data_IF_011706181505
#
_entry.id   IF_011706181505
#
_cell.length_a   1.000
_cell.length_b   1.000
_cell.length_c   1.000
_cell.angle_alpha   90.00
_cell.angle_beta   90.00
_cell.angle_gamma   90.00
#
_symmetry.space_group_name_H-M   'P 1'
#
loop_
_entity.id
_entity.type
_entity.pdbx_description
1 polymer ?
#
# COMPACT_ATOMS: atom_id res chain seq x y z
N UNK A 1 -13.39 24.14 -6.50
CA UNK A 1 -14.85 24.95 -6.37
C UNK A 1 -15.88 23.87 -5.83
N UNK A 2 -15.87 22.76 -6.18
CA UNK A 2 -16.78 21.71 -5.63
C UNK A 2 -17.20 21.30 -4.29
N UNK A 3 -16.19 21.41 -3.42
CA UNK A 3 -15.93 21.11 -2.27
C UNK A 3 -16.63 22.04 -1.25
N UNK A 4 -17.02 23.12 -1.51
CA UNK A 4 -17.64 24.37 -0.63
C UNK A 4 -18.91 24.22 -1.12
N UNK A 5 -19.39 24.05 -2.00
CA UNK A 5 -20.65 23.68 -2.45
C UNK A 5 -21.70 22.03 -2.21
N UNK A 6 -20.81 21.47 -1.21
CA UNK A 6 -21.37 20.55 -0.50
C UNK A 6 -22.74 20.79 0.72
N UNK A 7 -23.79 20.80 0.47
CA UNK A 7 -24.95 21.42 1.11
C UNK A 7 -25.07 20.56 2.61
N UNK A 8 -24.31 19.51 2.27
CA UNK A 8 -24.80 18.42 3.40
C UNK A 8 -23.41 17.69 3.94
N UNK A 9 -23.00 17.06 5.00
CA UNK A 9 -22.11 16.12 5.43
C UNK A 9 -21.70 15.33 4.39
N UNK A 10 -23.18 14.51 4.23
CA UNK A 10 -22.83 13.46 3.49
C UNK A 10 -22.30 13.97 1.77
N UNK A 11 -23.04 14.88 1.25
CA UNK A 11 -22.31 15.51 -0.05
C UNK A 11 -20.80 15.88 0.23
N UNK A 12 -20.39 15.94 1.02
CA UNK A 12 -18.96 16.37 1.12
C UNK A 12 -18.03 15.25 1.25
N UNK A 13 -18.77 13.68 2.55
CA UNK A 13 -18.24 13.04 2.55
C UNK A 13 -17.97 12.15 1.08
N UNK A 14 -19.31 12.04 0.37
CA UNK A 14 -19.41 11.23 -0.71
C UNK A 14 -18.39 12.81 -2.17
N UNK A 15 -18.18 13.35 -2.07
CA UNK A 15 -17.08 13.85 -2.65
C UNK A 15 -16.03 13.69 -2.42
N UNK A 16 -15.67 13.46 -1.17
CA UNK A 16 -13.75 13.14 -0.59
C UNK A 16 -13.80 12.06 -1.60
N UNK A 17 -14.94 10.93 -0.82
CA UNK A 17 -14.64 9.57 -1.58
C UNK A 17 -14.20 9.18 -3.15
N UNK A 18 -14.99 10.33 -4.04
CA UNK A 18 -15.17 10.27 -5.28
C UNK A 18 -13.50 10.53 -5.43
N UNK A 19 -13.05 11.73 -5.01
CA UNK A 19 -11.99 12.30 -5.14
C UNK A 19 -10.65 11.05 -4.88
N UNK A 20 -10.70 10.56 -3.98
CA UNK A 20 -9.83 9.29 -3.32
C UNK A 20 -10.22 8.31 -4.46
N UNK A 21 -11.07 7.46 -4.62
CA UNK A 21 -10.80 6.58 -5.55
C UNK A 21 -10.51 7.03 -6.98
N UNK A 22 -10.70 8.16 -7.35
CA UNK A 22 -10.40 9.04 -8.65
C UNK A 22 -9.05 9.24 -9.10
N UNK A 23 -7.92 8.85 -7.47
CA UNK A 23 -6.83 9.17 -7.77
C UNK A 23 -6.65 7.80 -7.04
N UNK A 24 -6.69 6.97 -6.88
CA UNK A 24 -6.48 5.89 -6.29
C UNK A 24 -5.50 6.00 -4.75
N UNK A 25 -6.21 6.60 -3.86
CA UNK A 25 -5.56 6.66 -2.37
C UNK A 25 -6.25 7.23 -1.49
N UNK A 26 -6.11 7.17 -0.15
CA UNK A 26 -6.89 6.91 0.96
C UNK A 26 -7.87 8.32 0.84
N UNK A 27 -8.59 8.48 1.37
CA UNK A 27 -9.68 9.33 1.64
C UNK A 27 -9.02 10.50 3.24
N UNK A 28 -8.36 9.69 3.62
CA UNK A 28 -7.50 10.32 4.60
C UNK A 28 -6.31 11.37 3.99
N UNK A 29 -5.62 10.19 2.74
CA UNK A 29 -5.00 11.80 2.02
C UNK A 29 -5.38 12.46 1.74
N UNK A 30 -6.45 12.72 0.73
CA UNK A 30 -7.83 13.86 0.42
C UNK A 30 -7.98 14.82 2.28
N UNK A 31 -8.12 14.19 2.59
CA UNK A 31 -8.45 15.17 3.83
C UNK A 31 -7.11 16.02 4.44
N UNK A 32 -5.79 15.60 4.71
CA UNK A 32 -4.98 16.18 4.81
C UNK A 32 -4.40 17.17 3.79
N UNK A 33 -4.65 16.71 2.46
CA UNK A 33 -4.55 17.34 1.21
C UNK A 33 -5.14 18.76 1.40
N UNK A 34 -6.40 18.20 1.45
CA UNK A 34 -7.34 19.51 1.76
C UNK A 34 -7.12 20.95 3.11
N UNK A 35 -6.86 20.14 4.59
CA UNK A 35 -6.11 20.97 5.11
C UNK A 35 -5.06 22.01 4.96
N UNK A 36 -3.84 20.80 4.35
CA UNK A 36 -3.14 21.44 3.88
C UNK A 36 -3.04 22.69 2.78
N UNK A 37 -4.16 23.07 2.08
CA UNK A 37 -4.62 23.08 0.66
C UNK A 37 -4.88 25.12 1.68
N UNK A 38 -5.46 24.57 2.56
CA UNK A 38 -6.42 25.33 3.30
C UNK A 38 -5.32 26.67 4.07
N UNK A 39 -4.90 26.13 4.95
CA UNK A 39 -3.55 26.50 5.58
C UNK A 39 -2.45 27.11 4.85
N UNK A 40 -2.22 26.51 3.90
CA UNK A 40 -1.13 26.82 2.87
C UNK A 40 -1.78 28.64 1.93
N UNK A 41 -3.42 29.01 1.88
CA UNK A 41 -3.80 29.80 1.42
C UNK A 41 -4.80 30.76 2.22
N UNK A 42 -4.20 30.55 3.44
CA UNK A 42 -5.10 31.30 4.39
C UNK A 42 -6.27 31.01 4.59
N UNK A 43 -6.97 30.19 3.99
CA UNK A 43 -8.63 29.96 4.24
C UNK A 43 -9.21 29.17 5.28
N UNK A 44 -10.42 29.41 5.42
CA UNK A 44 -11.16 29.04 6.80
C UNK A 44 -11.07 27.57 6.51
N UNK A 45 -11.13 26.44 7.36
CA UNK A 45 -11.05 25.07 7.50
C UNK A 45 -12.29 24.55 7.31
N UNK A 46 -12.39 23.63 6.56
CA UNK A 46 -13.52 22.87 6.20
C UNK A 46 -14.04 21.88 7.32
N UNK A 47 -14.62 22.18 8.02
CA UNK A 47 -14.83 20.88 8.99
C UNK A 47 -15.54 19.27 8.28
N UNK A 48 -14.39 19.01 8.41
CA UNK A 48 -14.89 17.21 8.25
C UNK A 48 -15.39 16.22 8.89
N UNK A 49 -16.61 15.73 8.91
CA UNK A 49 -17.31 15.27 9.46
C UNK A 49 -16.96 13.91 10.26
N UNK A 50 -16.57 13.83 11.53
CA UNK A 50 -16.51 12.35 11.95
C UNK A 50 -16.45 10.90 11.13
N UNK A 51 -18.04 10.87 10.72
CA UNK A 51 -18.83 9.89 10.01
C UNK A 51 -17.68 9.26 8.82
N UNK A 52 -16.67 10.25 8.34
CA UNK A 52 -15.96 10.15 7.00
C UNK A 52 -14.74 8.33 7.23
N UNK A 53 -14.66 8.57 8.67
CA UNK A 53 -13.56 7.11 9.08
C UNK A 53 -14.51 5.88 8.70
N UNK A 54 -15.93 6.27 9.47
CA UNK A 54 -16.80 4.51 8.88
C UNK A 54 -16.85 4.90 7.42
N UNK A 55 -16.62 5.95 6.72
CA UNK A 55 -17.47 6.26 5.37
C UNK A 55 -15.32 5.56 4.49
N UNK A 56 -14.51 5.57 5.48
CA UNK A 56 -13.42 5.25 4.46
C UNK A 56 -13.39 3.41 4.40
N UNK A 57 -13.48 2.86 6.16
CA UNK A 57 -13.96 1.87 5.96
C UNK A 57 -14.24 0.90 5.24
N UNK A 58 -15.57 1.73 5.08
CA UNK A 58 -16.72 0.68 3.97
C UNK A 58 -16.19 0.69 2.83
N UNK A 59 -15.43 1.92 2.27
CA UNK A 59 -14.83 1.78 1.23
C UNK A 59 -13.77 0.69 0.69
N UNK A 60 -12.85 0.91 1.58
CA UNK A 60 -11.89 0.12 1.85
C UNK A 60 -12.42 -1.52 1.79
N UNK A 61 -13.50 -1.98 2.40
CA UNK A 61 -13.92 -3.11 2.46
C UNK A 61 -14.63 -3.61 0.93
N UNK A 62 -15.27 -2.50 0.33
CA UNK A 62 -15.49 -2.79 -0.90
C UNK A 62 -14.71 -3.10 -2.04
N UNK A 63 -13.18 -2.40 -2.12
CA UNK A 63 -12.09 -2.27 -2.56
C UNK A 63 -11.51 -3.49 -2.42
N UNK A 64 -11.61 -4.73 -1.32
CA UNK A 64 -10.99 -5.84 -0.69
C UNK A 64 -9.15 -5.71 -0.60
N UNK A 65 -8.72 -6.54 -0.30
CA UNK A 65 -7.47 -6.51 0.45
C UNK A 65 -6.49 -6.57 -1.16
N UNK A 66 -5.33 -6.07 -1.27
CA UNK A 66 -4.15 -5.96 -2.27
C UNK A 66 -3.99 -7.29 -2.17
N UNK A 67 -3.74 -8.02 -1.18
CA UNK A 67 -3.07 -8.87 -0.67
C UNK A 67 -4.04 -10.12 -1.85
N UNK A 68 -5.07 -9.83 -1.42
CA UNK A 68 -6.28 -11.36 -2.15
C UNK A 68 -5.83 -10.78 -3.32
N UNK A 69 -6.08 -9.33 -4.48
CA UNK A 69 -5.94 -9.16 -5.43
C UNK A 69 -5.08 -9.99 -5.89
N UNK A 70 -3.57 -9.91 -5.60
CA UNK A 70 -2.08 -10.36 -6.27
C UNK A 70 -2.34 -11.53 -5.73
N UNK A 71 -1.80 -12.36 -5.13
CA UNK A 71 -2.25 -13.57 -4.75
C UNK A 71 -3.41 -14.64 -4.70
N UNK A 72 -4.71 -14.21 -4.66
CA UNK A 72 -5.69 -15.08 -4.85
C UNK A 72 -5.63 -15.86 -2.91
N UNK A 73 -4.86 -15.42 -2.54
CA UNK A 73 -5.03 -16.45 -0.74
C UNK A 73 -4.36 -15.17 0.08
N UNK A 74 -5.27 -15.04 1.69
CA UNK A 74 -4.19 -14.73 2.33
C UNK A 74 -3.00 -14.37 3.04
N UNK A 75 -2.31 -16.02 2.52
CA UNK A 75 -1.39 -16.29 3.15
C UNK A 75 -0.07 -16.91 2.21
N UNK A 76 0.46 -16.07 1.00
CA UNK A 76 0.99 -16.45 0.05
C UNK A 76 1.85 -17.12 0.73
N UNK A 77 2.82 -18.01 -0.38
CA UNK A 77 4.40 -18.61 -0.15
C UNK A 77 4.95 -17.22 -0.46
N UNK A 78 6.39 -17.32 0.06
CA UNK A 78 7.61 -16.27 -0.46
C UNK A 78 7.46 -16.74 -1.86
N UNK A 79 7.35 -18.15 -2.42
CA UNK A 79 7.64 -17.93 -3.89
C UNK A 79 6.58 -17.25 -4.64
N UNK A 80 5.48 -17.23 -4.30
CA UNK A 80 3.93 -16.82 -4.80
C UNK A 80 4.41 -14.97 -4.72
N UNK A 81 5.00 -14.99 -4.15
CA UNK A 81 5.13 -13.26 -3.16
C UNK A 81 6.07 -13.30 -4.19
N UNK A 82 7.38 -13.44 -4.64
CA UNK A 82 8.20 -12.81 -4.88
C UNK A 82 7.94 -13.01 -6.78
N UNK A 83 7.23 -14.13 -7.56
CA UNK A 83 6.90 -14.46 -8.71
C UNK A 83 5.49 -13.00 -8.74
N UNK A 84 4.86 -13.06 -7.84
CA UNK A 84 3.47 -12.17 -8.51
C UNK A 84 4.19 -10.49 -8.28
N UNK A 85 5.05 -10.24 -7.03
CA UNK A 85 5.77 -8.54 -7.20
C UNK A 85 6.31 -8.58 -8.41
N UNK A 86 7.28 -9.96 -9.03
CA UNK A 86 7.79 -9.35 -10.38
C UNK A 86 7.26 -9.45 -11.47
N UNK A 87 6.07 -10.14 -11.64
CA UNK A 87 4.83 -9.92 -12.32
C UNK A 87 4.11 -9.00 -12.77
N UNK A 88 3.70 -8.40 -11.76
CA UNK A 88 2.92 -7.30 -11.62
C UNK A 88 3.41 -6.01 -11.37
N UNK A 89 4.49 -5.92 -10.99
CA UNK A 89 5.45 -4.56 -10.63
C UNK A 89 6.75 -4.37 -11.65
N UNK A 90 6.93 -5.27 -11.92
CA UNK A 90 8.01 -5.78 -13.53
C UNK A 90 9.00 -4.87 -12.87
N UNK A 91 9.51 -5.49 -11.59
CA UNK A 91 11.05 -4.78 -11.16
C UNK A 91 11.90 -5.73 -11.16
N UNK A 92 13.00 -5.87 -10.78
CA UNK A 92 14.08 -6.59 -11.01
C UNK A 92 14.71 -6.47 -9.56
N UNK A 93 14.10 -5.93 -8.77
CA UNK A 93 13.94 -5.70 -7.18
C UNK A 93 14.89 -7.36 -6.22
N UNK A 94 13.43 -8.29 -6.85
CA UNK A 94 13.93 -9.35 -5.81
C UNK A 94 15.24 -10.91 -6.50
N UNK A 95 15.17 -10.55 -8.37
CA UNK A 95 16.21 -10.71 -9.08
C UNK A 95 17.52 -10.36 -8.91
N UNK A 96 18.11 -8.92 -8.71
CA UNK A 96 18.84 -8.33 -8.13
C UNK A 96 19.57 -9.23 -6.80
N UNK A 97 18.43 -8.84 -5.98
CA UNK A 97 18.78 -9.36 -3.94
C UNK A 97 18.83 -11.12 -4.46
N UNK A 98 18.46 -11.44 -5.14
CA UNK A 98 18.72 -13.29 -5.29
C UNK A 98 20.20 -13.40 -5.71
N UNK A 99 20.49 -12.74 -6.86
CA UNK A 99 21.64 -12.56 -7.22
C UNK A 99 22.88 -12.07 -6.32
N UNK A 100 22.83 -10.68 -5.10
CA UNK A 100 23.66 -10.42 -4.16
C UNK A 100 23.37 -11.85 -3.37
N UNK A 101 22.46 -12.61 -2.85
CA UNK A 101 22.56 -13.15 -2.11
C UNK A 101 23.57 -14.33 -1.95
N UNK A 102 23.47 -14.86 -3.29
CA UNK A 102 24.03 -16.13 -3.96
C UNK A 102 25.68 -15.65 -4.23
N UNK A 103 26.03 -14.29 -4.14
CA UNK A 103 27.16 -13.74 -4.29
C UNK A 103 28.15 -13.89 -2.26
N UNK A 104 27.26 -13.72 -1.76
CA UNK A 104 27.56 -13.55 -0.22
C UNK A 104 26.62 -14.64 0.79
N UNK A 105 26.60 -15.64 0.62
CA UNK A 105 26.28 -16.79 1.26
C UNK A 105 25.85 -16.35 2.76
N UNK A 106 27.36 -15.65 3.14
CA UNK A 106 27.10 -16.20 4.84
C UNK A 106 26.52 -15.01 5.11
N UNK A 107 25.91 -13.97 4.52
CA UNK A 107 25.47 -12.92 5.17
C UNK A 107 23.95 -12.58 4.90
N UNK A 108 23.62 -13.43 3.82
CA UNK A 108 22.85 -13.67 2.97
C UNK A 108 21.25 -13.42 3.85
N UNK A 109 21.02 -13.81 4.97
CA UNK A 109 19.93 -13.96 5.70
C UNK A 109 20.26 -12.51 6.67
N UNK A 110 21.21 -12.21 7.06
CA UNK A 110 20.97 -10.89 7.57
C UNK A 110 20.74 -9.24 7.17
N UNK A 111 21.40 -9.39 5.38
CA UNK A 111 21.20 -8.68 4.47
C UNK A 111 19.83 -8.52 4.13
N UNK A 112 18.72 -9.51 4.41
CA UNK A 112 16.93 -9.52 3.65
C UNK A 112 16.82 -8.67 4.96
N UNK A 113 16.81 -9.24 6.12
CA UNK A 113 15.97 -8.69 7.54
C UNK A 113 16.41 -7.10 7.58
N UNK A 114 17.92 -6.94 7.10
CA UNK A 114 18.28 -5.32 6.98
C UNK A 114 17.46 -4.81 6.16
N UNK A 115 17.35 -5.24 5.08
CA UNK A 115 17.09 -4.67 3.84
C UNK A 115 15.21 -4.55 3.97
N UNK A 116 14.55 -5.30 4.30
CA UNK A 116 13.70 -5.71 4.19
C UNK A 116 12.71 -5.28 5.20
N UNK A 117 13.44 -5.17 6.74
CA UNK A 117 13.24 -5.23 7.77
C UNK A 117 11.94 -6.38 7.83
N UNK A 118 12.43 -7.51 7.72
CA UNK A 118 11.92 -8.72 7.78
C UNK A 118 11.85 -9.67 9.51
N UNK A 119 11.53 -10.18 9.94
CA UNK A 119 12.02 -11.12 10.78
C UNK A 119 12.36 -12.01 10.42
N UNK A 120 13.64 -12.23 11.21
CA UNK A 120 14.60 -13.71 10.69
C UNK A 120 14.21 -14.80 9.91
N UNK A 121 13.21 -15.49 10.53
CA UNK A 121 12.44 -16.22 9.87
C UNK A 121 11.75 -15.93 8.79
N UNK A 122 11.30 -15.08 8.46
CA UNK A 122 10.65 -14.50 7.49
C UNK A 122 11.95 -14.48 6.20
N UNK A 123 12.97 -13.90 6.94
CA UNK A 123 14.55 -13.81 5.97
C UNK A 123 14.82 -15.27 5.41
N UNK A 124 14.76 -16.02 6.47
CA UNK A 124 15.08 -17.70 6.49
C UNK A 124 14.20 -18.07 4.98
N UNK A 125 12.99 -17.89 5.19
CA UNK A 125 11.88 -18.33 4.35
C UNK A 125 12.17 -17.92 2.88
N UNK A 126 12.38 -16.65 2.85
CA UNK A 126 13.21 -15.75 1.66
C UNK A 126 13.94 -16.09 1.04
N UNK A 127 14.61 -16.54 1.68
CA UNK A 127 16.51 -17.12 0.79
C UNK A 127 16.49 -18.30 0.38
N UNK A 128 15.56 -19.24 1.37
CA UNK A 128 14.75 -20.76 0.68
C UNK A 128 13.94 -20.40 -0.55
N UNK A 129 13.37 -19.55 -0.88
CA UNK A 129 12.50 -19.55 -2.32
C UNK A 129 13.70 -19.09 -3.07
N UNK A 130 14.30 -17.95 -2.66
CA UNK A 130 15.35 -17.73 -4.12
C UNK A 130 16.17 -19.06 -4.73
N UNK A 131 16.27 -19.82 -3.70
CA UNK A 131 17.21 -21.29 -4.26
C UNK A 131 16.13 -21.96 -4.87
N UNK A 132 15.12 -21.81 -4.63
CA UNK A 132 13.72 -23.12 -4.96
C UNK A 132 13.31 -22.37 -6.18
N UNK A 133 13.33 -21.01 -6.53
CA UNK A 133 12.34 -20.47 -7.94
C UNK A 133 12.88 -20.48 -8.80
N UNK A 134 12.83 -20.72 -9.76
CA UNK A 134 13.41 -20.74 -11.69
C UNK A 134 12.81 -19.41 -11.76
N UNK A 135 13.69 -18.03 -11.44
CA UNK A 135 12.97 -16.96 -11.89
C UNK A 135 14.50 -16.59 -12.51
#
# INVERSE_FOLDING_TARGET
>A
KKLRSATTEQALISTILKIAEGRRISPTTVTKAIARYEENGGLEHTDIPAAIHGATTNLEKRLGAISQELFKTHEPTPVDYIEATASKFKTPFFAAMREYCNMHLDDAVSFIHQVLDYPLPDSLALLEAFRKASI
#
